data_IF_965058730176
#
_entry.id   IF_965058730176
#
_cell.length_a   1.000
_cell.length_b   1.000
_cell.length_c   1.000
_cell.angle_alpha   90.00
_cell.angle_beta   90.00
_cell.angle_gamma   90.00
#
_symmetry.space_group_name_H-M   'P 1'
#
loop_
_entity.id
_entity.type
_entity.pdbx_description
1 polymer ?
#
# COMPACT_ATOMS: atom_id res chain seq x y z
N UNK A 1 7.54 11.30 9.91
CA UNK A 1 6.79 10.45 10.98
C UNK A 1 5.68 11.20 10.85
N UNK A 2 4.30 10.27 9.75
CA UNK A 2 3.35 10.79 10.32
C UNK A 2 2.03 9.38 9.68
N UNK A 3 1.98 9.46 11.09
CA UNK A 3 1.08 7.91 10.92
C UNK A 3 -0.67 8.39 11.02
N UNK A 4 -1.32 7.37 9.83
CA UNK A 4 -2.56 8.20 10.05
C UNK A 4 -3.09 6.61 10.69
N UNK A 5 -4.33 6.87 11.82
CA UNK A 5 -5.17 5.72 12.02
C UNK A 5 -6.44 5.99 12.69
N UNK A 6 -8.08 5.09 12.58
CA UNK A 6 -9.18 5.43 12.39
C UNK A 6 -9.35 3.33 12.58
N UNK A 7 -9.99 3.28 14.30
CA UNK A 7 -10.51 2.00 14.07
C UNK A 7 -12.07 2.19 14.74
N UNK A 8 -12.70 1.85 14.43
CA UNK A 8 -14.44 1.83 14.78
C UNK A 8 -15.01 0.53 14.80
N UNK A 9 -15.37 -0.14 15.94
CA UNK A 9 -16.00 0.22 17.32
C UNK A 9 -14.52 -0.80 18.54
N UNK A 10 -13.67 -0.32 18.45
CA UNK A 10 -13.32 -0.60 20.03
C UNK A 10 -11.48 -0.20 20.03
N UNK A 11 -11.05 0.89 19.64
CA UNK A 11 -10.02 2.07 19.51
C UNK A 11 -9.16 1.72 18.99
N UNK A 12 -8.91 2.50 17.88
CA UNK A 12 -8.02 2.77 17.15
C UNK A 12 -7.26 1.91 16.52
N UNK A 13 -7.19 2.39 14.90
CA UNK A 13 -5.95 1.77 13.74
C UNK A 13 -6.53 1.91 12.42
N UNK A 14 -6.24 3.27 11.55
CA UNK A 14 -6.52 3.73 10.22
C UNK A 14 -4.92 3.74 9.45
N UNK A 15 -5.10 3.82 7.93
CA UNK A 15 -3.91 4.10 7.27
C UNK A 15 -4.57 5.16 6.24
N UNK A 16 -3.18 6.23 5.73
CA UNK A 16 -3.51 7.16 4.73
C UNK A 16 -2.88 8.72 5.07
N UNK A 17 -1.83 8.98 4.95
CA UNK A 17 -1.17 10.37 4.84
C UNK A 17 -1.23 10.94 3.15
N UNK A 18 -0.73 9.66 2.17
CA UNK A 18 0.15 10.17 0.80
C UNK A 18 -0.85 10.37 -0.16
N UNK A 19 -1.78 9.86 -0.48
CA UNK A 19 -2.90 9.83 -1.62
C UNK A 19 -3.89 11.19 -0.99
N UNK A 20 -3.76 11.61 0.13
CA UNK A 20 -5.17 12.26 0.28
C UNK A 20 -4.77 13.70 -0.01
N UNK A 21 -3.35 13.87 0.56
CA UNK A 21 -2.83 15.71 0.02
C UNK A 21 -2.57 15.82 -1.55
N UNK A 22 -2.54 14.85 -2.24
CA UNK A 22 -2.48 14.79 -3.82
C UNK A 22 -3.80 15.61 -4.30
N UNK A 23 -4.89 14.36 -3.53
CA UNK A 23 -6.27 14.82 -3.79
C UNK A 23 -6.81 15.95 -3.04
N UNK A 24 -6.34 16.21 -2.26
CA UNK A 24 -7.08 17.47 -1.59
C UNK A 24 -6.63 18.58 -2.14
N UNK A 25 -5.37 18.91 -2.46
CA UNK A 25 -4.99 19.78 -2.99
C UNK A 25 -5.31 20.44 -4.47
N UNK A 26 -5.50 19.01 -4.96
CA UNK A 26 -6.48 18.88 -6.52
C UNK A 26 -8.51 19.39 -6.21
N UNK A 27 -8.64 18.99 -5.07
CA UNK A 27 -9.93 19.78 -4.59
C UNK A 27 -9.62 21.01 -4.28
N UNK A 28 -8.89 21.64 -3.84
CA UNK A 28 -8.84 22.78 -3.36
C UNK A 28 -8.27 23.88 -4.59
N UNK A 29 -8.00 23.00 -5.79
CA UNK A 29 -7.21 24.26 -6.50
C UNK A 29 -8.94 23.94 -7.62
N UNK A 30 -9.59 23.15 -7.54
CA UNK A 30 -10.70 23.33 -8.49
C UNK A 30 -11.82 23.90 -7.38
N UNK A 31 -11.63 23.91 -6.18
CA UNK A 31 -13.04 25.06 -5.73
C UNK A 31 -12.74 26.62 -5.75
N UNK A 32 -11.31 26.83 -6.03
CA UNK A 32 -10.65 28.49 -6.43
C UNK A 32 -11.09 28.89 -7.40
N UNK A 33 -11.70 28.15 -8.47
CA UNK A 33 -11.73 28.34 -9.83
C UNK A 33 -10.58 28.99 -11.08
N UNK A 34 -9.35 28.34 -10.59
CA UNK A 34 -8.13 28.09 -11.37
C UNK A 34 -8.69 27.65 -12.55
N UNK A 35 -8.86 28.12 -13.86
CA UNK A 35 -8.58 27.70 -15.41
C UNK A 35 -7.61 26.41 -15.45
N UNK A 36 -8.52 25.60 -15.89
CA UNK A 36 -7.89 24.08 -16.14
C UNK A 36 -6.43 24.04 -16.97
N UNK A 37 -6.28 25.03 -17.62
CA UNK A 37 -5.24 24.79 -17.85
C UNK A 37 -4.17 25.59 -17.56
N UNK A 38 -4.44 25.85 -16.20
CA UNK A 38 -3.44 26.22 -15.18
C UNK A 38 -2.85 25.01 -14.04
N UNK A 39 -3.50 24.16 -14.07
CA UNK A 39 -3.43 22.89 -13.31
C UNK A 39 -2.36 22.35 -13.63
N UNK A 40 -2.34 21.68 -15.24
CA UNK A 40 -1.51 20.71 -15.91
C UNK A 40 -0.23 21.81 -16.19
N UNK A 41 0.01 22.64 -15.81
CA UNK A 41 1.43 23.50 -16.61
C UNK A 41 2.51 23.09 -15.29
N UNK A 42 2.39 22.75 -14.28
CA UNK A 42 3.31 22.60 -13.03
C UNK A 42 4.21 21.63 -13.19
N UNK A 43 3.50 20.34 -14.34
CA UNK A 43 4.00 19.11 -14.79
C UNK A 43 5.26 18.94 -15.73
N UNK A 44 4.89 19.56 -16.82
CA UNK A 44 6.38 19.95 -17.77
C UNK A 44 7.57 20.73 -16.75
N UNK A 45 8.43 19.33 -17.13
CA UNK A 45 9.53 19.28 -16.49
C UNK A 45 10.34 20.22 -17.56
N UNK A 46 11.41 21.20 -17.87
CA UNK A 46 12.60 22.07 -18.57
C UNK A 46 12.95 20.81 -19.75
N UNK A 47 12.73 22.02 -20.77
CA UNK A 47 13.66 22.06 -22.08
C UNK A 47 13.38 23.72 -22.28
N UNK A 48 15.22 23.93 -22.27
CA UNK A 48 15.34 25.26 -22.91
C UNK A 48 15.71 25.34 -23.93
N UNK A 49 15.44 26.33 -25.11
CA UNK A 49 16.01 26.79 -26.00
C UNK A 49 15.08 27.73 -26.78
N UNK A 50 15.00 29.24 -26.93
CA UNK A 50 16.48 30.02 -27.02
C UNK A 50 16.11 30.88 -28.33
N UNK A 51 15.65 32.33 -28.07
CA UNK A 51 15.70 33.30 -29.17
C UNK A 51 14.96 34.36 -28.79
N UNK A 52 15.25 35.33 -28.87
CA UNK A 52 14.98 36.96 -28.47
C UNK A 52 14.51 37.44 -30.14
N UNK A 53 13.98 38.32 -30.09
CA UNK A 53 14.19 39.85 -30.56
C UNK A 53 12.92 40.35 -31.40
N UNK A 54 12.87 42.08 -30.86
CA UNK A 54 12.50 43.21 -31.33
C UNK A 54 10.99 43.72 -31.56
N UNK A 55 10.34 44.34 -30.96
CA UNK A 55 10.00 45.57 -31.49
C UNK A 55 9.70 46.44 -32.61
N UNK A 56 8.50 47.07 -32.38
CA UNK A 56 8.08 47.85 -33.42
C UNK A 56 6.42 48.08 -33.77
N UNK A 57 5.17 48.34 -33.14
CA UNK A 57 4.32 49.75 -33.47
C UNK A 57 3.51 49.32 -34.53
N UNK A 58 2.30 49.26 -34.33
CA UNK A 58 1.29 50.30 -34.48
C UNK A 58 0.22 49.96 -36.38
N UNK A 59 -1.20 49.85 -35.94
CA UNK A 59 -2.31 50.29 -37.20
C UNK A 59 -2.94 49.36 -37.84
N UNK A 60 -3.99 49.34 -37.61
CA UNK A 60 -5.88 49.38 -37.93
C UNK A 60 -6.44 47.85 -38.04
N UNK A 61 -7.01 47.92 -37.28
CA UNK A 61 -8.59 47.18 -37.68
C UNK A 61 -8.72 46.02 -38.88
N UNK A 62 -9.21 44.72 -38.14
CA UNK A 62 -9.82 43.57 -39.02
C UNK A 62 -10.45 43.16 -37.72
N UNK A 63 -11.84 43.50 -37.18
CA UNK A 63 -12.95 43.27 -36.56
C UNK A 63 -13.16 41.34 -36.62
N UNK A 64 -12.31 40.58 -36.54
CA UNK A 64 -12.61 39.46 -36.64
C UNK A 64 -13.15 39.46 -35.34
N UNK A 65 -14.51 38.82 -35.70
CA UNK A 65 -15.34 38.35 -34.52
C UNK A 65 -15.05 37.19 -33.46
N UNK A 66 -14.61 37.16 -32.33
CA UNK A 66 -14.08 36.06 -31.67
C UNK A 66 -14.70 34.42 -32.27
N UNK A 67 -13.86 33.18 -32.73
CA UNK A 67 -14.07 32.39 -33.11
C UNK A 67 -15.28 31.71 -31.78
N UNK A 68 -16.83 31.49 -32.23
CA UNK A 68 -17.22 31.14 -31.21
C UNK A 68 -16.87 29.70 -30.91
N UNK A 69 -16.14 29.67 -29.82
CA UNK A 69 -15.09 28.38 -29.70
C UNK A 69 -16.08 28.04 -28.44
N UNK A 70 -17.31 28.05 -28.80
CA UNK A 70 -18.75 27.16 -27.74
C UNK A 70 -18.17 25.69 -27.59
N UNK A 71 -16.82 25.53 -27.36
CA UNK A 71 -16.88 24.03 -26.53
C UNK A 71 -17.52 23.88 -25.55
N UNK A 72 -18.86 23.24 -25.92
CA UNK A 72 -20.17 22.94 -24.76
C UNK A 72 -19.82 22.26 -23.23
N UNK A 73 -18.95 22.88 -22.53
CA UNK A 73 -18.21 22.55 -21.51
C UNK A 73 -19.23 23.14 -20.50
N UNK A 74 -20.19 21.60 -20.37
CA UNK A 74 -20.90 21.73 -19.32
C UNK A 74 -20.19 21.17 -17.78
N UNK A 75 -19.60 22.71 -17.10
CA UNK A 75 -19.18 22.47 -15.99
C UNK A 75 -19.86 21.18 -14.95
N UNK A 76 -20.96 21.58 -15.17
CA UNK A 76 -22.24 20.33 -14.07
C UNK A 76 -21.83 18.87 -14.62
N UNK A 77 -21.65 18.36 -15.76
CA UNK A 77 -21.41 17.51 -16.31
C UNK A 77 -20.02 16.75 -15.59
N UNK A 78 -18.94 18.10 -16.09
CA UNK A 78 -17.81 17.41 -15.85
C UNK A 78 -17.43 17.46 -14.27
N UNK A 79 -18.19 17.95 -13.34
CA UNK A 79 -18.14 18.38 -11.90
C UNK A 79 -18.83 16.68 -11.76
N UNK A 80 -19.69 15.97 -12.15
CA UNK A 80 -20.68 14.88 -11.81
C UNK A 80 -19.54 13.76 -12.13
N UNK A 81 -18.91 13.80 -13.43
CA UNK A 81 -17.97 12.83 -13.96
C UNK A 81 -16.95 13.08 -12.81
N UNK A 82 -16.14 13.88 -12.11
CA UNK A 82 -14.96 13.99 -11.69
C UNK A 82 -15.20 13.17 -10.03
N UNK A 83 -16.46 13.76 -9.80
CA UNK A 83 -17.30 12.55 -8.45
C UNK A 83 -17.09 11.33 -8.58
N UNK A 84 -17.71 10.36 -9.53
CA UNK A 84 -18.01 9.58 -10.18
C UNK A 84 -16.51 8.95 -10.33
N UNK A 85 -15.44 9.37 -10.67
CA UNK A 85 -14.31 9.09 -10.75
C UNK A 85 -13.47 8.99 -9.25
N UNK A 86 -13.47 10.33 -8.74
CA UNK A 86 -13.22 9.61 -7.11
C UNK A 86 -14.29 8.67 -6.48
N UNK A 87 -15.07 8.11 -6.66
CA UNK A 87 -15.63 7.27 -5.62
C UNK A 87 -15.39 5.85 -6.53
N UNK A 88 -15.35 5.65 -7.95
CA UNK A 88 -14.37 4.16 -8.59
C UNK A 88 -13.11 4.68 -7.97
N UNK A 89 -12.08 5.28 -7.79
CA UNK A 89 -11.23 5.27 -7.01
C UNK A 89 -11.12 4.90 -5.21
N UNK A 90 -11.90 5.73 -4.53
CA UNK A 90 -12.08 5.28 -3.56
C UNK A 90 -12.60 3.55 -3.12
N UNK A 91 -13.85 3.05 -4.10
CA UNK A 91 -14.23 1.83 -4.11
C UNK A 91 -12.81 0.70 -4.64
N UNK A 92 -12.13 0.88 -5.48
CA UNK A 92 -11.37 0.30 -5.89
C UNK A 92 -10.23 0.27 -4.69
N UNK A 93 -9.68 1.44 -4.04
CA UNK A 93 -8.91 1.64 -2.98
C UNK A 93 -9.06 0.33 -1.36
N UNK A 94 -10.33 0.49 -1.65
CA UNK A 94 -11.30 -0.11 -0.55
C UNK A 94 -11.11 -1.54 -0.95
N UNK A 95 -11.64 -1.87 -2.29
CA UNK A 95 -11.18 -3.86 -2.45
C UNK A 95 -10.03 -3.75 -2.21
N UNK A 96 -8.51 -2.66 -2.73
CA UNK A 96 -7.71 -3.75 -2.53
C UNK A 96 -6.88 -3.88 -1.26
N UNK A 97 -7.66 -2.52 0.04
CA UNK A 97 -6.92 -2.71 0.78
C UNK A 97 -7.55 -4.02 1.96
N UNK A 98 -9.06 -4.30 1.71
CA UNK A 98 -9.51 -5.61 2.17
C UNK A 98 -9.22 -7.12 2.02
N UNK A 99 -8.72 -6.85 0.23
CA UNK A 99 -8.13 -8.32 0.25
C UNK A 99 -6.21 -8.28 0.90
N UNK A 100 -5.80 -7.15 0.76
CA UNK A 100 -4.69 -7.26 1.42
C UNK A 100 -4.84 -7.69 2.92
N UNK A 101 -5.77 -7.24 3.95
CA UNK A 101 -6.03 -7.45 5.04
C UNK A 101 -6.52 -8.39 5.59
N UNK A 102 -7.36 -9.39 4.51
CA UNK A 102 -7.72 -10.51 4.90
C UNK A 102 -6.10 -11.55 4.36
N UNK A 103 -5.73 -11.32 3.40
CA UNK A 103 -4.48 -12.44 2.90
C UNK A 103 -3.63 -11.91 4.42
N UNK A 104 -3.48 -11.17 4.72
CA UNK A 104 -1.97 -11.11 6.47
C UNK A 104 -3.60 -11.63 7.19
N UNK A 105 -4.07 -11.25 7.21
CA UNK A 105 -4.86 -12.47 8.61
C UNK A 105 -4.57 -13.73 8.33
N UNK A 106 -5.19 -14.45 6.88
CA UNK A 106 -5.43 -15.56 7.02
C UNK A 106 -3.49 -16.19 6.94
N UNK A 107 -3.18 -15.47 6.39
CA UNK A 107 -1.15 -15.77 6.36
C UNK A 107 -0.33 -15.76 7.90
N UNK A 108 -1.13 -14.69 8.53
CA UNK A 108 -0.21 -14.66 9.89
C UNK A 108 -0.94 -15.66 10.91
N UNK A 109 -2.51 -16.23 11.00
CA UNK A 109 -2.97 -17.21 11.65
C UNK A 109 -2.53 -17.85 11.13
N UNK A 110 -2.31 -18.85 10.02
CA UNK A 110 -1.59 -19.91 9.63
C UNK A 110 -0.31 -20.28 10.29
N UNK A 111 0.37 -19.33 10.12
CA UNK A 111 1.75 -18.92 10.83
C UNK A 111 1.54 -19.69 12.24
N UNK A 112 0.71 -18.39 13.01
CA UNK A 112 0.77 -18.52 14.37
C UNK A 112 0.28 -20.28 15.06
N UNK A 113 -1.00 -20.84 13.92
CA UNK A 113 -1.13 -22.36 14.43
C UNK A 113 0.49 -23.18 14.55
N UNK A 114 0.32 -22.57 13.50
CA UNK A 114 1.40 -23.78 12.90
C UNK A 114 2.71 -23.89 13.99
N UNK A 115 3.33 -22.56 14.56
CA UNK A 115 3.98 -22.23 15.52
C UNK A 115 3.78 -23.04 17.08
N UNK A 116 2.07 -23.16 16.90
CA UNK A 116 1.21 -23.52 18.45
C UNK A 116 1.99 -24.79 18.25
N UNK A 117 1.23 -25.63 17.00
CA UNK A 117 1.62 -27.36 17.01
C UNK A 117 2.83 -27.29 17.59
N UNK A 118 3.97 -26.76 17.00
CA UNK A 118 5.48 -26.97 17.29
C UNK A 118 5.09 -26.94 18.87
N UNK A 119 4.98 -26.02 19.74
CA UNK A 119 4.53 -25.66 21.22
C UNK A 119 4.56 -27.18 21.55
N UNK A 120 3.21 -27.32 21.65
CA UNK A 120 2.92 -28.44 21.80
C UNK A 120 3.60 -29.82 21.29
N UNK A 121 3.98 -30.30 20.40
CA UNK A 121 5.02 -31.20 20.54
C UNK A 121 6.01 -31.15 21.01
N UNK A 122 6.96 -30.02 20.77
CA UNK A 122 8.20 -29.73 22.07
C UNK A 122 8.02 -30.20 23.43
N UNK A 123 6.51 -30.04 24.20
CA UNK A 123 5.83 -30.38 25.13
C UNK A 123 5.79 -31.71 25.81
N UNK A 124 5.53 -32.47 24.30
CA UNK A 124 5.59 -33.68 24.45
C UNK A 124 6.81 -34.59 24.30
N UNK A 125 7.47 -34.08 23.42
CA UNK A 125 8.63 -35.06 23.25
C UNK A 125 9.42 -34.56 24.81
N UNK A 126 9.26 -33.22 25.25
CA UNK A 126 10.29 -33.27 26.68
C UNK A 126 9.66 -34.22 27.75
N UNK A 127 8.11 -34.22 28.00
CA UNK A 127 7.67 -35.19 28.54
C UNK A 127 7.95 -37.03 28.57
N UNK A 128 8.01 -37.34 27.03
CA UNK A 128 8.94 -38.27 26.84
C UNK A 128 9.96 -38.49 26.99
N UNK A 129 11.29 -37.54 26.71
CA UNK A 129 12.42 -37.69 27.46
C UNK A 129 12.71 -37.45 29.07
N UNK A 130 11.94 -37.01 29.89
CA UNK A 130 11.56 -37.26 31.16
C UNK A 130 10.99 -38.42 31.59
N UNK A 131 10.41 -39.20 31.17
CA UNK A 131 9.91 -40.70 31.48
C UNK A 131 10.94 -41.90 30.88
N UNK A 132 12.00 -41.83 30.14
CA UNK A 132 12.73 -42.32 29.52
C UNK A 132 14.41 -42.91 30.65
N UNK A 133 14.24 -44.32 30.61
CA UNK A 133 15.24 -44.78 31.15
C UNK A 133 16.20 -45.33 30.22
N UNK A 134 16.15 -45.68 29.41
CA UNK A 134 17.95 -46.64 28.51
C UNK A 134 18.51 -45.45 28.10
N UNK A 135 19.49 -45.59 28.02
CA UNK A 135 20.35 -44.19 27.31
C UNK A 135 20.76 -44.15 25.83
N UNK A 136 20.33 -45.14 25.31
CA UNK A 136 20.77 -44.58 23.47
C UNK A 136 19.28 -44.00 23.14
N UNK A 137 17.93 -44.16 23.75
CA UNK A 137 16.38 -44.06 23.43
C UNK A 137 16.91 -41.88 24.09
N UNK A 138 17.25 -41.82 25.17
CA UNK A 138 17.86 -40.23 25.79
C UNK A 138 18.26 -39.73 24.64
N UNK A 139 19.43 -39.86 24.45
CA UNK A 139 20.20 -39.32 23.02
C UNK A 139 18.97 -38.85 22.13
N UNK A 140 18.60 -40.04 21.32
CA UNK A 140 17.44 -39.39 20.44
C UNK A 140 16.57 -38.61 20.29
N UNK A 141 16.53 -38.37 21.89
CA UNK A 141 14.95 -37.65 22.06
C UNK A 141 15.48 -36.13 22.58
N UNK A 142 16.81 -36.14 23.10
CA UNK A 142 17.60 -35.00 23.61
C UNK A 142 17.70 -34.42 21.89
N UNK A 143 17.89 -34.99 20.63
CA UNK A 143 18.45 -34.57 19.85
C UNK A 143 17.39 -33.96 19.18
N UNK A 144 15.85 -34.66 19.02
CA UNK A 144 14.50 -34.52 18.35
C UNK A 144 13.93 -33.38 19.81
N UNK A 145 14.32 -32.77 21.01
CA UNK A 145 14.07 -31.32 21.51
C UNK A 145 14.67 -30.56 20.91
N UNK A 146 16.19 -30.62 21.07
CA UNK A 146 16.84 -29.30 20.08
C UNK A 146 16.50 -29.16 18.98
N UNK A 147 16.66 -30.24 17.78
CA UNK A 147 15.91 -29.77 16.69
C UNK A 147 14.40 -29.06 16.70
N UNK A 148 13.21 -29.85 17.49
CA UNK A 148 12.30 -28.70 17.21
C UNK A 148 12.51 -27.22 17.92
N UNK A 149 13.28 -27.00 19.03
CA UNK A 149 13.50 -25.78 19.33
C UNK A 149 13.58 -24.88 18.54
N UNK A 150 15.02 -25.33 17.75
CA UNK A 150 15.88 -24.44 16.51
C UNK A 150 14.44 -24.49 15.71
N UNK A 151 13.94 -25.37 15.01
CA UNK A 151 12.77 -25.09 14.06
C UNK A 151 11.47 -24.09 15.00
N UNK A 152 11.42 -24.30 15.70
CA UNK A 152 10.67 -23.03 16.86
C UNK A 152 11.04 -21.76 16.23
N UNK A 153 12.37 -21.40 16.96
CA UNK A 153 13.17 -20.04 16.43
C UNK A 153 13.26 -19.60 14.98
N UNK A 154 13.33 -20.80 14.11
CA UNK A 154 12.92 -20.42 12.73
C UNK A 154 11.81 -19.88 12.45
N UNK A 155 10.49 -20.36 12.88
CA UNK A 155 9.20 -19.99 12.52
C UNK A 155 8.95 -18.84 13.16
N UNK A 156 9.42 -18.55 14.37
CA UNK A 156 9.22 -16.85 14.87
C UNK A 156 9.85 -16.18 14.31
N UNK A 157 11.06 -16.00 13.63
CA UNK A 157 11.48 -15.16 12.79
C UNK A 157 10.83 -15.08 11.36
N UNK A 158 10.63 -15.91 10.93
CA UNK A 158 9.85 -16.29 10.00
C UNK A 158 8.41 -15.06 9.79
N UNK A 159 7.63 -15.63 11.11
CA UNK A 159 6.71 -14.68 11.82
C UNK A 159 7.05 -13.13 12.08
N UNK A 160 8.39 -12.65 12.52
CA UNK A 160 8.60 -11.34 12.71
C UNK A 160 8.73 -10.54 11.39
N UNK A 161 9.15 -11.60 10.28
CA UNK A 161 9.37 -10.70 8.98
C UNK A 161 7.86 -10.68 8.32
N UNK A 162 6.71 -11.69 8.78
CA UNK A 162 5.98 -11.69 7.92
C UNK A 162 5.06 -10.18 8.44
N UNK A 163 5.40 -10.18 10.12
CA UNK A 163 4.69 -9.11 10.97
C UNK A 163 5.06 -7.28 10.02
N UNK A 164 5.83 -7.39 9.14
CA UNK A 164 6.40 -6.66 8.87
C UNK A 164 5.29 -5.56 7.63
N UNK A 165 4.24 -6.57 7.11
CA UNK A 165 2.63 -6.07 6.50
C UNK A 165 2.01 -5.33 7.42
N UNK A 166 2.12 -4.90 8.84
CA UNK A 166 1.79 -3.97 9.09
C UNK A 166 2.07 -2.66 8.85
N UNK A 167 3.05 -2.26 7.79
CA UNK A 167 3.11 -1.22 7.45
C UNK A 167 2.81 -1.05 6.25
N UNK A 168 1.94 -2.00 5.19
CA UNK A 168 1.32 -1.92 4.23
C UNK A 168 2.09 -2.76 3.14
N UNK A 169 1.60 -3.57 2.41
CA UNK A 169 1.80 -4.33 1.43
C UNK A 169 2.57 -3.14 0.94
N UNK A 170 2.36 -2.57 0.43
CA UNK A 170 3.60 -1.52 -0.99
C UNK A 170 4.70 -1.31 0.21
N UNK A 171 5.24 -0.96 1.38
CA UNK A 171 5.96 -0.92 1.62
C UNK A 171 6.65 -1.77 2.27
N UNK A 172 6.39 -3.47 2.24
CA UNK A 172 6.89 -4.45 2.64
C UNK A 172 7.61 -4.64 1.65
N UNK A 173 8.94 -5.29 1.58
CA UNK A 173 9.70 -5.79 0.98
C UNK A 173 9.42 -6.96 0.00
N UNK A 174 9.35 -6.78 -1.43
CA UNK A 174 8.88 -7.84 -2.10
C UNK A 174 9.26 -9.26 -2.53
N UNK A 175 10.79 -9.47 -1.51
CA UNK A 175 11.01 -10.47 -1.03
C UNK A 175 9.76 -11.45 -0.12
N UNK A 176 9.74 -10.82 0.89
CA UNK A 176 8.69 -11.16 1.87
C UNK A 176 7.15 -11.21 1.30
N UNK A 177 6.64 -10.28 0.91
CA UNK A 177 5.60 -10.40 0.04
C UNK A 177 5.49 -12.07 -0.80
N UNK A 178 6.28 -12.03 -1.54
CA UNK A 178 6.76 -13.24 -2.25
C UNK A 178 6.71 -14.65 -1.54
N UNK A 179 7.61 -14.05 -0.41
CA UNK A 179 7.69 -15.86 0.00
C UNK A 179 7.05 -16.24 1.09
N UNK A 180 6.12 -15.28 1.57
CA UNK A 180 5.40 -15.83 2.52
C UNK A 180 3.61 -15.26 2.00
N UNK A 181 3.18 -14.62 1.77
CA UNK A 181 1.83 -14.25 0.86
C UNK A 181 1.67 -14.59 -0.70
N UNK A 182 3.06 -15.12 -1.27
CA UNK A 182 2.34 -15.50 -2.63
C UNK A 182 2.40 -14.24 -3.61
N UNK A 183 2.60 -13.53 -2.95
CA UNK A 183 2.76 -12.13 -3.91
C UNK A 183 3.56 -11.93 -4.89
N UNK A 184 3.40 -12.38 -6.49
CA UNK A 184 4.82 -12.14 -7.50
C UNK A 184 4.84 -10.62 -7.69
N UNK A 185 6.61 -10.57 -7.81
CA UNK A 185 6.81 -9.32 -7.59
C UNK A 185 6.45 -9.18 -9.33
N UNK A 186 5.38 -8.30 -9.98
CA UNK A 186 5.19 -8.10 -11.13
C UNK A 186 6.33 -7.27 -11.97
N UNK A 187 7.09 -7.68 -12.99
CA UNK A 187 8.23 -7.33 -13.44
C UNK A 187 7.80 -6.19 -14.89
N UNK A 188 7.83 -4.91 -13.98
CA UNK A 188 7.97 -4.11 -14.95
C UNK A 188 9.54 -3.65 -15.96
#
# INVERSE_FOLDING_TARGET
MVLCFLKVSSGAFMWFPIFWNDLYNILYQLQKGACIGDVFKEVEFMDANGGTLHHGESILRERSSPPKMTSNFDHRVESLKLEDEIDQTLQALRKSQNFEYRLAEERLLVQKNYIMNLYEQLDKERSDLSSHTTMVETDTLVDAVLQRVDQIKREVLKLKDMKQVQNGFGSTSKTILKDYFGLEAESS
#
